data_IF_089434462220
#
_entry.id   IF_089434462220
#
_cell.length_a   1.000
_cell.length_b   1.000
_cell.length_c   1.000
_cell.angle_alpha   90.00
_cell.angle_beta   90.00
_cell.angle_gamma   90.00
#
_symmetry.space_group_name_H-M   'P 1'
#
loop_
_entity.id
_entity.type
_entity.pdbx_description
1 polymer ?
#
# COMPACT_ATOMS: atom_id res chain seq x y z
N UNK A 1 49.61 10.82 -12.94
CA UNK A 1 48.41 10.28 -11.48
C UNK A 1 47.26 11.61 -10.86
N UNK A 2 48.16 12.67 -11.03
CA UNK A 2 47.35 14.04 -9.87
C UNK A 2 46.10 14.40 -11.67
N UNK A 3 46.72 14.08 -12.46
CA UNK A 3 45.74 14.69 -13.76
C UNK A 3 44.42 13.15 -13.59
N UNK A 4 44.83 12.47 -13.74
CA UNK A 4 43.86 11.33 -13.96
C UNK A 4 42.58 11.45 -12.43
N UNK A 5 43.38 11.66 -11.22
CA UNK A 5 42.67 11.72 -9.96
C UNK A 5 41.68 13.14 -10.06
N UNK A 6 41.88 14.09 -10.66
CA UNK A 6 41.33 15.21 -10.99
C UNK A 6 39.95 14.51 -11.63
N UNK A 7 40.28 14.28 -12.94
CA UNK A 7 39.69 14.03 -14.41
C UNK A 7 38.23 13.44 -13.38
N UNK A 8 38.38 11.85 -12.61
CA UNK A 8 37.94 11.25 -12.49
C UNK A 8 37.19 11.84 -10.84
N UNK A 9 37.70 13.22 -10.79
CA UNK A 9 37.10 13.48 -9.27
C UNK A 9 35.93 14.89 -9.75
N UNK A 10 36.13 15.58 -11.03
CA UNK A 10 34.72 16.58 -11.72
C UNK A 10 34.16 15.56 -12.31
N UNK A 11 34.14 14.01 -13.29
CA UNK A 11 32.85 13.55 -13.56
C UNK A 11 32.44 12.61 -12.09
N UNK A 12 33.00 12.37 -11.51
CA UNK A 12 32.30 11.86 -9.78
C UNK A 12 31.38 13.34 -9.71
N UNK A 13 31.57 14.09 -9.70
CA UNK A 13 30.88 15.59 -8.85
C UNK A 13 30.18 15.81 -9.95
N UNK A 14 29.93 15.76 -11.23
CA UNK A 14 29.19 15.99 -12.36
C UNK A 14 27.84 14.96 -12.17
N UNK A 15 27.95 13.67 -12.38
CA UNK A 15 27.31 12.79 -12.00
C UNK A 15 26.52 13.15 -10.95
N UNK A 16 26.99 12.90 -9.43
CA UNK A 16 25.80 13.59 -8.41
C UNK A 16 25.22 14.92 -8.70
N UNK A 17 25.74 15.98 -8.86
CA UNK A 17 24.86 17.26 -9.80
C UNK A 17 23.81 16.98 -10.31
N UNK A 18 23.98 16.37 -11.30
CA UNK A 18 22.97 15.46 -12.45
C UNK A 18 21.69 14.90 -11.81
N UNK A 19 22.39 14.02 -10.98
CA UNK A 19 21.16 13.22 -10.04
C UNK A 19 20.88 13.59 -8.84
N UNK A 20 21.07 14.84 -8.30
CA UNK A 20 20.85 15.55 -7.14
C UNK A 20 19.66 16.84 -7.50
N UNK A 21 19.95 16.93 -8.94
CA UNK A 21 18.91 17.64 -9.42
C UNK A 21 18.12 17.05 -10.20
N UNK A 22 18.22 15.77 -10.74
CA UNK A 22 16.80 14.71 -11.08
C UNK A 22 15.80 14.86 -9.74
N UNK A 23 16.75 14.15 -8.37
CA UNK A 23 15.84 13.92 -7.66
C UNK A 23 15.19 14.92 -7.02
N UNK A 24 15.83 16.08 -7.15
CA UNK A 24 15.19 17.24 -6.16
C UNK A 24 13.74 17.85 -7.27
N UNK A 25 13.80 17.78 -8.17
CA UNK A 25 13.03 18.28 -9.74
C UNK A 25 11.88 17.01 -9.44
N UNK A 26 12.25 15.49 -9.11
CA UNK A 26 11.14 14.71 -8.92
C UNK A 26 10.45 15.10 -7.39
N UNK A 27 11.26 14.98 -6.26
CA UNK A 27 10.72 15.34 -5.26
C UNK A 27 9.72 16.94 -4.80
N UNK A 28 10.52 17.45 -5.73
CA UNK A 28 9.27 18.67 -5.72
C UNK A 28 8.20 19.00 -6.48
N UNK A 29 7.86 17.82 -7.33
CA UNK A 29 7.12 17.40 -8.30
C UNK A 29 6.04 16.34 -7.23
N UNK A 30 6.74 15.69 -6.98
CA UNK A 30 5.42 14.38 -5.88
C UNK A 30 5.19 15.41 -4.62
N UNK A 31 6.29 16.21 -4.05
CA UNK A 31 5.24 16.70 -2.38
C UNK A 31 4.31 18.15 -2.93
N UNK A 32 4.59 18.47 -4.17
CA UNK A 32 3.62 19.08 -4.87
C UNK A 32 1.96 18.36 -4.80
N UNK A 33 2.33 17.83 -5.35
CA UNK A 33 1.28 16.44 -6.13
C UNK A 33 0.22 15.85 -4.78
N UNK A 34 1.36 15.51 -3.49
CA UNK A 34 0.76 14.84 -2.37
C UNK A 34 -0.05 16.06 -1.34
N UNK A 35 0.12 17.33 -1.56
CA UNK A 35 -0.22 18.59 -1.01
C UNK A 35 -1.78 19.17 -1.96
N UNK A 36 -2.12 19.09 -3.09
CA UNK A 36 -3.30 19.31 -3.56
C UNK A 36 -4.77 19.09 -2.87
N UNK A 37 -5.54 20.40 -3.03
CA UNK A 37 -6.59 20.63 -2.51
C UNK A 37 -7.85 19.65 -2.98
N UNK A 38 -7.39 19.01 -3.84
CA UNK A 38 -8.74 18.54 -4.82
C UNK A 38 -8.61 16.82 -4.14
N UNK A 39 -8.16 16.27 -3.15
CA UNK A 39 -7.43 15.23 -2.86
C UNK A 39 -8.85 14.96 -1.92
N UNK A 40 -9.86 13.59 -2.20
CA UNK A 40 -11.00 13.32 -1.97
C UNK A 40 -10.36 12.58 -0.39
N UNK A 41 -10.81 13.36 0.61
CA UNK A 41 -11.04 12.91 2.08
C UNK A 41 -11.88 12.06 2.64
N UNK A 42 -11.71 10.95 3.97
CA UNK A 42 -12.98 10.61 4.32
C UNK A 42 -13.07 11.37 5.34
N UNK A 43 -14.47 10.91 6.13
CA UNK A 43 -15.39 11.53 7.02
C UNK A 43 -14.35 11.05 8.07
N UNK A 44 -13.74 10.01 7.90
CA UNK A 44 -13.16 9.36 9.40
C UNK A 44 -11.53 10.11 9.09
N UNK A 45 -10.96 10.54 10.24
CA UNK A 45 -9.54 11.04 10.15
C UNK A 45 -8.63 9.67 10.25
N UNK A 46 -8.90 8.74 10.83
CA UNK A 46 -8.02 7.44 10.74
C UNK A 46 -7.69 6.80 9.12
N UNK A 47 -9.05 7.17 8.04
CA UNK A 47 -8.73 6.75 7.03
C UNK A 47 -7.64 7.48 6.36
N UNK A 48 -7.89 8.83 6.26
CA UNK A 48 -7.58 9.89 5.78
C UNK A 48 -5.59 9.73 5.91
N UNK A 49 -5.11 9.29 7.43
CA UNK A 49 -3.62 8.69 7.61
C UNK A 49 -3.39 8.00 6.43
N UNK A 50 -3.70 6.63 6.36
CA UNK A 50 -3.76 5.73 5.34
C UNK A 50 -3.74 6.35 4.01
N UNK A 51 -5.10 7.25 3.73
CA UNK A 51 -5.00 7.74 2.47
C UNK A 51 -3.57 8.94 2.08
N UNK A 52 -3.22 9.72 2.90
CA UNK A 52 -2.48 10.15 3.35
C UNK A 52 -0.97 10.08 3.05
N UNK A 53 -0.88 8.69 3.52
CA UNK A 53 0.49 7.71 3.16
C UNK A 53 0.99 7.25 2.05
N UNK A 54 -0.34 6.60 1.57
CA UNK A 54 -0.38 5.89 0.12
C UNK A 54 -0.15 7.09 -1.01
N UNK A 55 -0.65 8.24 -1.14
CA UNK A 55 -0.20 9.11 -2.13
C UNK A 55 0.81 10.25 -1.61
N UNK A 56 1.31 9.56 -0.39
CA UNK A 56 2.76 10.80 0.22
C UNK A 56 3.72 9.68 -0.50
N UNK A 57 3.60 8.54 -0.40
CA UNK A 57 4.54 7.53 -0.98
C UNK A 57 4.83 7.30 -1.99
N UNK A 58 3.64 7.95 -2.74
CA UNK A 58 3.44 7.58 -4.75
C UNK A 58 2.71 5.85 -4.98
N UNK A 59 2.31 5.02 -4.10
CA UNK A 59 1.81 4.50 -4.26
C UNK A 59 0.57 3.98 -5.13
N UNK A 60 -0.32 5.05 -5.51
CA UNK A 60 -0.97 5.35 -6.45
C UNK A 60 -0.36 5.43 -7.72
N UNK A 61 0.95 5.59 -8.23
CA UNK A 61 1.29 6.22 -9.19
C UNK A 61 1.44 4.91 -10.06
N UNK A 62 1.41 3.87 -9.07
CA UNK A 62 1.63 2.40 -10.29
C UNK A 62 0.42 1.63 -9.86
N UNK A 63 -1.10 1.72 -9.00
CA UNK A 63 -1.52 0.56 -8.27
C UNK A 63 -2.85 1.24 -8.21
N UNK A 64 -2.89 2.62 -9.37
CA UNK A 64 -4.25 3.12 -9.46
C UNK A 64 -4.33 4.04 -10.81
N UNK A 65 -5.18 3.09 -12.30
CA UNK A 65 -4.86 3.89 -13.24
C UNK A 65 -5.54 5.38 -13.83
N UNK A 66 -6.39 5.65 -12.72
CA UNK A 66 -6.91 6.77 -12.30
C UNK A 66 -6.18 8.13 -12.11
N UNK A 67 -4.89 7.86 -11.29
CA UNK A 67 -3.88 8.52 -11.16
C UNK A 67 -3.06 9.50 -11.95
N UNK A 68 -3.50 10.67 -11.35
CA UNK A 68 -2.43 12.18 -12.40
C UNK A 68 -0.88 11.65 -12.48
N UNK A 69 -0.71 11.10 -13.63
CA UNK A 69 1.08 11.41 -13.82
C UNK A 69 1.89 12.36 -13.84
N UNK A 70 2.60 12.72 -13.37
CA UNK A 70 3.76 13.88 -13.18
C UNK A 70 4.39 14.18 -14.52
N UNK A 71 4.73 15.65 -14.82
CA UNK A 71 5.18 16.22 -16.14
C UNK A 71 6.36 15.56 -16.59
N UNK A 72 7.18 14.73 -15.91
CA UNK A 72 8.01 13.97 -16.37
C UNK A 72 7.96 12.96 -16.70
N UNK A 73 6.73 12.24 -16.62
CA UNK A 73 6.57 10.79 -17.12
C UNK A 73 6.27 11.01 -18.90
N UNK A 74 6.08 12.09 -19.05
CA UNK A 74 6.09 12.58 -20.59
C UNK A 74 7.32 12.54 -21.19
N UNK A 75 8.42 12.42 -20.57
CA UNK A 75 10.15 12.51 -21.20
C UNK A 75 10.43 11.16 -21.71
N UNK A 76 11.12 10.85 -23.00
CA UNK A 76 11.95 9.78 -23.20
C UNK A 76 12.50 9.26 -22.32
N UNK A 77 12.39 7.64 -22.61
CA UNK A 77 13.32 6.69 -21.45
C UNK A 77 12.07 6.69 -20.15
N UNK A 78 11.67 8.08 -19.26
CA UNK A 78 11.03 8.00 -18.12
C UNK A 78 9.48 7.42 -18.46
N UNK A 79 8.98 7.80 -19.72
CA UNK A 79 7.97 6.99 -19.88
C UNK A 79 7.48 5.44 -20.02
N UNK A 80 8.60 4.65 -20.83
CA UNK A 80 8.75 3.75 -20.55
C UNK A 80 8.96 2.82 -19.34
N UNK A 81 9.87 3.13 -18.84
CA UNK A 81 10.23 2.51 -17.65
C UNK A 81 8.95 2.91 -16.72
N UNK A 82 8.44 4.31 -16.78
CA UNK A 82 7.18 4.34 -15.44
C UNK A 82 5.73 3.45 -16.36
N UNK A 83 5.73 3.05 -17.77
CA UNK A 83 4.77 2.61 -18.22
C UNK A 83 4.87 0.85 -18.15
N UNK A 84 6.51 0.31 -17.60
CA UNK A 84 6.88 -0.70 -17.40
C UNK A 84 5.69 -1.10 -15.86
N UNK A 85 5.91 -0.06 -14.78
CA UNK A 85 6.10 -0.19 -13.22
C UNK A 85 5.14 -0.31 -13.15
N UNK A 86 3.85 0.98 -13.85
CA UNK A 86 2.71 0.82 -13.76
C UNK A 86 1.68 -0.35 -14.81
N UNK A 87 2.27 -1.11 -15.54
CA UNK A 87 1.44 -1.82 -16.40
C UNK A 87 2.14 -3.44 -14.96
N UNK A 88 3.18 -3.41 -14.46
CA UNK A 88 3.49 -4.59 -13.26
C UNK A 88 2.97 -4.14 -12.41
N UNK A 89 2.71 -2.99 -11.49
CA UNK A 89 2.02 -2.97 -10.36
C UNK A 89 0.63 -2.78 -10.51
N UNK A 90 0.29 -2.40 -11.19
CA UNK A 90 -1.78 -2.48 -11.35
C UNK A 90 -1.90 -4.00 -11.19
N UNK A 91 -0.94 -4.58 -12.11
CA UNK A 91 -1.75 -6.21 -12.42
C UNK A 91 -1.41 -6.79 -11.42
N UNK A 92 -0.71 -6.31 -10.61
CA UNK A 92 -0.03 -7.07 -8.95
C UNK A 92 -1.07 -6.96 -8.06
N UNK A 93 -1.57 -5.59 -7.79
CA UNK A 93 -2.29 -4.58 -7.41
C UNK A 93 -2.86 -3.88 -7.24
N UNK A 94 -4.27 -3.50 -7.17
CA UNK A 94 -5.49 -2.71 -7.90
C UNK A 94 -5.46 -1.61 -6.15
N UNK A 95 -5.23 -0.45 -5.63
CA UNK A 95 -5.58 0.09 -5.09
C UNK A 95 -6.98 0.69 -4.82
N UNK A 96 -7.42 0.87 -6.21
CA UNK A 96 -9.10 1.82 -6.26
C UNK A 96 -10.13 0.93 -5.21
N UNK A 97 -10.29 0.10 -5.14
CA UNK A 97 -10.82 -0.63 -4.17
C UNK A 97 -10.72 -0.47 -2.94
N UNK A 98 -9.76 -0.44 -2.42
CA UNK A 98 -9.21 0.27 -1.19
C UNK A 98 -9.28 1.45 -0.73
N UNK A 99 -8.55 1.99 -1.54
CA UNK A 99 -9.57 4.20 -1.57
C UNK A 99 -10.69 4.12 -1.52
N UNK A 100 -11.44 3.88 -2.39
CA UNK A 100 -12.50 3.45 -1.88
C UNK A 100 -14.03 3.07 -0.52
N UNK A 101 -13.23 1.82 -0.57
CA UNK A 101 -13.61 1.62 1.09
C UNK A 101 -13.49 3.06 2.11
N UNK A 102 -11.89 3.07 1.84
CA UNK A 102 -11.47 4.23 2.57
C UNK A 102 -12.03 5.28 3.15
N UNK A 103 -12.52 6.12 1.58
CA UNK A 103 -13.45 6.85 1.33
C UNK A 103 -15.03 6.54 2.34
N UNK A 104 -15.64 5.39 1.66
CA UNK A 104 -16.44 5.29 2.18
C UNK A 104 -17.04 4.79 3.57
N UNK A 105 -15.80 5.01 4.32
CA UNK A 105 -16.02 4.46 5.68
C UNK A 105 -16.13 2.78 5.55
N UNK A 106 -15.98 2.09 5.26
CA UNK A 106 -15.85 0.69 4.72
C UNK A 106 -15.07 -0.07 4.84
N UNK A 107 -14.93 -1.78 5.05
CA UNK A 107 -13.84 -2.43 5.55
C UNK A 107 -13.08 -2.49 4.03
N UNK A 108 -12.01 -2.31 4.50
CA UNK A 108 -11.11 -3.15 3.11
C UNK A 108 -11.09 -4.45 3.27
N UNK A 109 -10.95 -4.98 2.19
CA UNK A 109 -11.08 -6.37 2.17
C UNK A 109 -9.73 -7.29 2.36
N UNK A 110 -10.12 -8.49 3.46
CA UNK A 110 -8.82 -9.19 3.67
C UNK A 110 -7.78 -9.55 2.98
N UNK A 111 -8.19 -10.27 1.30
CA UNK A 111 -7.52 -10.01 0.20
C UNK A 111 -6.15 -8.84 0.22
N UNK A 112 -6.94 -7.97 0.25
CA UNK A 112 -6.10 -6.61 0.10
C UNK A 112 -5.25 -6.02 1.35
N UNK A 113 -5.89 -5.95 2.47
CA UNK A 113 -5.32 -6.40 3.80
C UNK A 113 -3.79 -7.50 4.06
N UNK A 114 -3.92 -8.24 3.30
CA UNK A 114 -3.02 -9.23 3.82
C UNK A 114 -1.92 -8.67 2.17
N UNK A 115 -2.25 -8.42 1.28
CA UNK A 115 -1.24 -7.73 0.12
C UNK A 115 -0.57 -6.50 0.66
N UNK A 116 -0.74 -5.62 1.38
CA UNK A 116 -0.33 -4.63 1.99
C UNK A 116 0.49 -5.09 3.26
N UNK A 117 0.10 -5.91 3.55
CA UNK A 117 0.85 -6.51 5.02
C UNK A 117 1.61 -7.17 4.65
N UNK A 118 1.98 -7.81 3.23
CA UNK A 118 2.69 -9.04 2.90
C UNK A 118 4.25 -8.03 2.74
N UNK A 119 3.88 -6.72 1.74
CA UNK A 119 4.75 -5.84 1.20
C UNK A 119 5.16 -4.82 2.00
N UNK A 120 4.63 -4.73 3.42
CA UNK A 120 5.30 -3.93 4.27
C UNK A 120 6.05 -4.52 4.86
N UNK A 121 5.52 -6.20 6.08
CA UNK A 121 6.53 -6.83 6.26
C UNK A 121 7.87 -7.22 5.92
N UNK A 122 7.70 -7.30 4.25
CA UNK A 122 9.24 -7.97 3.96
C UNK A 122 9.47 -6.59 2.62
N UNK A 123 9.27 -5.38 3.57
CA UNK A 123 10.01 -4.22 2.66
C UNK A 123 10.05 -4.05 1.15
N UNK A 124 9.47 -4.79 0.36
CA UNK A 124 9.30 -4.95 -1.08
C UNK A 124 8.50 -4.17 -1.37
N UNK A 125 8.07 -3.23 -1.26
CA UNK A 125 7.60 -1.87 -1.77
C UNK A 125 7.33 -0.53 -1.01
N UNK A 126 8.04 0.72 -1.77
CA UNK A 126 8.09 0.88 -2.74
C UNK A 126 9.14 0.33 -3.85
N UNK A 127 9.54 -0.32 -4.52
CA UNK A 127 10.36 -1.32 -5.48
C UNK A 127 11.60 -0.24 -5.33
N UNK A 128 12.78 -0.68 -5.29
CA UNK A 128 14.39 -0.14 -5.28
C UNK A 128 14.46 1.08 -6.27
N UNK A 129 14.34 0.68 -7.70
CA UNK A 129 13.81 1.45 -8.64
C UNK A 129 13.73 2.27 -8.61
N UNK A 130 12.49 2.45 -7.98
CA UNK A 130 11.08 4.23 -8.14
C UNK A 130 12.52 4.87 -6.60
N UNK A 131 12.64 3.88 -5.61
CA UNK A 131 13.19 5.05 -4.19
C UNK A 131 14.67 5.84 -4.54
N UNK A 132 15.00 4.83 -5.95
CA UNK A 132 16.77 5.66 -6.38
C UNK A 132 16.28 7.43 -6.55
N UNK A 133 15.05 7.42 -7.20
CA UNK A 133 14.98 8.91 -7.77
C UNK A 133 14.13 9.09 -6.77
N UNK A 134 12.97 8.88 -6.58
CA UNK A 134 11.81 9.16 -5.27
C UNK A 134 12.26 8.88 -3.60
N UNK A 135 13.43 9.58 -3.53
CA UNK A 135 13.96 8.27 -2.12
C UNK A 135 12.63 9.59 -0.91
N UNK A 136 12.29 10.19 -0.93
CA UNK A 136 11.18 10.33 -0.20
C UNK A 136 9.58 9.45 -0.07
N UNK A 137 9.69 8.90 -0.97
CA UNK A 137 8.82 7.50 -1.07
C UNK A 137 8.77 5.81 -0.20
N UNK A 138 10.62 6.62 -0.23
CA UNK A 138 10.30 5.64 1.26
C UNK A 138 10.26 5.07 1.92
N UNK A 139 9.29 4.07 2.67
CA UNK A 139 8.50 3.94 4.14
C UNK A 139 9.58 3.75 5.08
N UNK A 140 9.39 4.56 5.99
CA UNK A 140 10.64 4.40 7.17
C UNK A 140 9.70 3.53 8.18
N UNK A 141 10.16 3.36 9.14
CA UNK A 141 9.67 1.72 10.42
C UNK A 141 8.81 2.33 11.43
N UNK A 142 8.83 3.66 11.46
CA UNK A 142 7.42 4.62 12.15
C UNK A 142 5.87 3.99 11.30
N UNK A 143 6.28 4.38 9.68
CA UNK A 143 5.38 4.46 8.64
C UNK A 143 4.60 3.30 8.36
N UNK A 144 5.93 2.38 8.55
CA UNK A 144 5.17 0.68 8.26
C UNK A 144 4.53 0.39 9.52
N UNK A 145 5.05 0.54 10.57
CA UNK A 145 4.73 0.14 12.08
C UNK A 145 3.11 0.62 12.22
N UNK A 146 2.83 1.76 11.65
CA UNK A 146 0.95 2.90 11.72
C UNK A 146 0.82 1.53 10.67
N UNK A 147 0.85 1.78 9.90
CA UNK A 147 -0.10 0.35 8.36
C UNK A 147 -0.04 -0.73 8.86
N UNK A 148 1.05 -1.57 9.78
CA UNK A 148 0.76 -2.50 10.02
C UNK A 148 -0.55 -2.63 11.33
N UNK A 149 -0.43 -1.80 12.19
CA UNK A 149 -0.99 -1.24 13.37
C UNK A 149 -2.57 -1.00 13.15
N UNK A 150 -2.55 -0.65 11.76
CA UNK A 150 -3.93 0.11 11.01
C UNK A 150 -4.69 -1.28 10.41
N UNK A 151 -4.08 -2.18 9.99
CA UNK A 151 -4.23 -3.67 9.41
C UNK A 151 -4.71 -4.25 10.60
N UNK A 152 -4.07 -4.44 11.22
CA UNK A 152 -4.63 -5.13 12.86
C UNK A 152 -5.50 -4.83 13.43
N UNK A 153 -6.14 -3.87 12.80
CA UNK A 153 -7.54 -2.78 14.08
C UNK A 153 -8.16 -3.18 13.12
N UNK A 154 -7.98 -3.23 11.43
CA UNK A 154 -9.14 -3.63 10.68
C UNK A 154 -9.64 -5.40 10.78
N UNK A 155 -8.50 -6.34 10.92
CA UNK A 155 -8.94 -7.18 11.40
C UNK A 155 -9.59 -8.23 12.73
N UNK A 156 -9.27 -7.43 13.67
CA UNK A 156 -10.13 -7.41 14.74
C UNK A 156 -11.39 -7.07 14.74
N UNK A 157 -11.40 -5.44 13.85
CA UNK A 157 -12.88 -4.92 14.03
C UNK A 157 -13.83 -5.86 13.05
N UNK A 158 -13.59 -5.77 12.01
CA UNK A 158 -14.56 -6.38 10.88
C UNK A 158 -14.40 -7.64 10.47
N UNK A 159 -13.17 -8.68 11.20
CA UNK A 159 -12.87 -10.35 10.62
C UNK A 159 -12.57 -10.79 11.22
N UNK A 160 -12.39 -10.60 12.78
CA UNK A 160 -12.81 -11.85 13.78
C UNK A 160 -13.72 -11.77 14.17
N UNK A 161 -14.06 -13.24 14.76
CA UNK A 161 -14.92 -13.72 14.95
C UNK A 161 -15.10 -13.23 16.51
N UNK A 162 -16.08 -13.17 17.26
CA UNK A 162 -16.31 -12.98 18.56
C UNK A 162 -15.48 -13.87 19.55
N UNK A 163 -15.66 -15.54 19.19
CA UNK A 163 -14.55 -16.26 19.88
C UNK A 163 -13.29 -16.68 19.20
N UNK A 164 -12.82 -16.31 18.29
CA UNK A 164 -11.71 -15.78 18.18
C UNK A 164 -10.50 -15.45 19.67
N UNK A 165 -9.47 -16.40 19.44
CA UNK A 165 -8.64 -15.87 21.15
C UNK A 165 -7.93 -14.38 20.48
N UNK A 166 -7.89 -13.69 21.28
CA UNK A 166 -7.18 -12.18 21.21
C UNK A 166 -6.07 -12.03 20.44
N UNK A 167 -5.30 -13.45 20.64
CA UNK A 167 -3.48 -13.50 20.12
C UNK A 167 -3.71 -13.85 18.79
N UNK A 168 -4.68 -14.47 18.21
CA UNK A 168 -5.27 -14.88 16.64
C UNK A 168 -6.13 -14.08 15.79
N UNK A 169 -6.37 -13.12 16.19
CA UNK A 169 -7.54 -11.84 15.89
C UNK A 169 -6.87 -10.70 14.70
N UNK A 170 -5.16 -11.21 15.04
CA UNK A 170 -4.98 -10.58 13.59
C UNK A 170 -4.33 -11.26 12.50
N UNK A 171 -4.94 -12.57 12.59
CA UNK A 171 -4.29 -13.95 11.74
C UNK A 171 -4.57 -13.33 10.22
N UNK A 172 -3.80 -13.61 9.05
CA UNK A 172 -4.05 -13.21 7.72
C UNK A 172 -5.74 -14.24 6.99
N UNK A 173 -5.45 -15.38 8.46
CA UNK A 173 -6.95 -16.04 7.81
C UNK A 173 -7.87 -16.04 9.18
N UNK A 174 -8.56 -16.46 9.45
CA UNK A 174 -9.40 -16.04 11.02
C UNK A 174 -9.38 -17.40 11.27
N UNK A 175 -9.47 -18.05 12.40
CA UNK A 175 -10.28 -19.21 12.59
C UNK A 175 -11.52 -19.42 12.61
N UNK A 176 -11.94 -20.91 12.29
CA UNK A 176 -13.44 -21.10 11.83
C UNK A 176 -13.82 -20.90 12.75
N UNK A 177 -14.81 -19.97 13.21
CA UNK A 177 -15.62 -19.80 14.25
C UNK A 177 -16.51 -20.89 15.15
N UNK A 178 -16.76 -20.87 16.23
CA UNK A 178 -17.55 -22.80 16.89
C UNK A 178 -18.88 -22.56 16.46
N UNK A 179 -19.11 -21.35 16.00
CA UNK A 179 -20.91 -21.48 15.21
C UNK A 179 -20.96 -20.62 13.83
N UNK A 180 -21.11 -21.33 13.44
CA UNK A 180 -21.61 -20.76 11.71
C UNK A 180 -22.88 -20.86 11.65
N UNK A 181 -23.62 -20.01 11.04
CA UNK A 181 -24.77 -19.46 10.56
C UNK A 181 -25.00 -20.07 9.14
N UNK A 182 -25.82 -21.42 8.64
CA UNK A 182 -25.73 -21.70 6.91
C UNK A 182 -27.10 -21.82 6.55
N UNK A 183 -27.57 -21.67 5.49
CA UNK A 183 -28.85 -21.75 4.73
C UNK A 183 -28.88 -23.36 4.35
N UNK A 184 -29.89 -24.38 5.28
CA UNK A 184 -30.43 -25.55 5.18
C UNK A 184 -30.94 -25.38 3.56
N UNK A 185 -29.80 -25.98 2.54
CA UNK A 185 -31.12 -25.93 1.39
C UNK A 185 -30.89 -27.52 1.43
N UNK A 186 -32.82 -27.71 2.09
CA UNK A 186 -33.55 -29.50 1.60
C UNK A 186 -34.98 -28.63 2.15
N UNK A 187 -35.19 -27.61 2.78
CA UNK A 187 -36.68 -27.64 2.58
C UNK A 187 -37.00 -25.78 3.34
N UNK A 188 -36.40 -25.26 1.72
CA UNK A 188 -37.28 -23.71 1.86
C UNK A 188 -37.14 -22.64 3.00
N UNK A 189 -37.07 -22.69 4.18
CA UNK A 189 -37.69 -21.85 5.55
C UNK A 189 -36.77 -22.22 6.60
N UNK A 190 -35.79 -21.39 6.71
CA UNK A 190 -34.71 -21.62 8.13
C UNK A 190 -33.11 -21.67 8.07
N UNK A 191 -32.37 -20.61 8.61
CA UNK A 191 -31.33 -20.91 8.95
C UNK A 191 -31.28 -21.87 10.57
N UNK A 192 -30.17 -22.44 9.88
CA UNK A 192 -29.47 -23.87 10.64
C UNK A 192 -27.81 -22.91 11.26
N UNK A 193 -27.59 -23.54 12.62
CA UNK A 193 -26.25 -23.00 13.31
C UNK A 193 -25.51 -24.68 12.76
N UNK A 194 -24.22 -24.49 12.34
CA UNK A 194 -23.51 -25.42 13.19
C UNK A 194 -22.66 -25.73 14.20
N UNK A 195 -22.76 -26.07 15.05
CA UNK A 195 -22.03 -26.10 16.34
C UNK A 195 -20.70 -26.93 15.61
N UNK A 196 -19.36 -26.50 16.22
CA UNK A 196 -17.81 -27.58 16.15
C UNK A 196 -18.01 -27.84 17.54
N UNK A 197 -18.09 -29.50 17.77
CA UNK A 197 -17.96 -29.56 18.69
C UNK A 197 -16.90 -29.27 19.42
N UNK A 198 -16.86 -29.65 20.92
CA UNK A 198 -15.45 -29.02 21.47
C UNK A 198 -14.79 -30.76 21.26
N UNK A 199 -13.68 -30.20 20.11
CA UNK A 199 -12.75 -31.68 20.19
C UNK A 199 -12.14 -31.76 21.36
N UNK A 200 -12.15 -32.59 22.02
CA UNK A 200 -11.05 -32.70 23.77
C UNK A 200 -10.32 -33.24 23.02
N UNK A 201 -8.64 -32.25 23.24
CA UNK A 201 -7.43 -32.82 22.91
C UNK A 201 -6.86 -31.20 23.27
#
# INVERSE_FOLDING_TARGET
MKMVSRITAIGLAGVAICYLGLSGYVWYHDNKRSKQADVQASAVSENNKVLGFLREKGCDYCHTPSAELPAYYYIPGAKQLMDYDIKLGYKSFNLEAVRAALLADKPVSQSDLNKIEWVMQYETMPPTRYTALHWAGKVSDEERAEILAWIAKQRAEYYASNDTAPEHRNEPVQPIPQKLAYRCAKSGVGLCAVSRSPFIG
#
